data_IF_726096251009
#
_entry.id   IF_726096251009
#
_cell.length_a   1.000
_cell.length_b   1.000
_cell.length_c   1.000
_cell.angle_alpha   90.00
_cell.angle_beta   90.00
_cell.angle_gamma   90.00
#
_symmetry.space_group_name_H-M   'P 1'
#
loop_
_entity.id
_entity.type
_entity.pdbx_description
1 polymer ?
#
# COMPACT_ATOMS: atom_id res chain seq x y z
N UNK A 1 8.14 -1.69 -17.04
CA UNK A 1 7.69 -2.41 -18.23
C UNK A 1 7.33 -3.76 -17.52
N UNK A 2 5.51 -4.29 -17.35
CA UNK A 2 4.64 -5.31 -17.54
C UNK A 2 5.34 -6.27 -18.39
N UNK A 3 5.24 -7.23 -17.79
CA UNK A 3 5.70 -9.08 -18.62
C UNK A 3 4.84 -9.77 -18.23
N UNK A 4 3.88 -10.38 -19.01
CA UNK A 4 3.16 -11.41 -18.62
C UNK A 4 4.07 -12.65 -18.56
N UNK A 5 4.27 -13.35 -17.76
CA UNK A 5 5.27 -14.38 -17.24
C UNK A 5 4.98 -15.38 -17.24
N UNK A 6 3.50 -15.69 -17.24
CA UNK A 6 2.85 -16.93 -16.81
C UNK A 6 1.93 -17.30 -18.26
N UNK A 7 1.61 -16.26 -18.99
CA UNK A 7 0.75 -16.14 -20.38
C UNK A 7 -0.40 -15.77 -20.08
N UNK A 8 -1.49 -15.76 -18.91
CA UNK A 8 -2.03 -15.57 -18.24
C UNK A 8 -3.01 -14.95 -18.98
N UNK A 9 -2.31 -13.50 -18.86
CA UNK A 9 -3.13 -12.31 -19.56
C UNK A 9 -3.87 -12.87 -20.90
N UNK A 10 -2.34 -13.11 -21.64
CA UNK A 10 -2.45 -13.42 -23.39
C UNK A 10 -4.15 -14.44 -23.05
N UNK A 11 -4.02 -15.54 -22.51
CA UNK A 11 -5.27 -16.47 -22.17
C UNK A 11 -6.46 -15.51 -22.54
N UNK A 12 -6.65 -14.70 -21.46
CA UNK A 12 -7.81 -14.17 -21.42
C UNK A 12 -8.33 -13.02 -22.65
N UNK A 13 -6.92 -12.96 -23.02
CA UNK A 13 -7.27 -11.84 -24.13
C UNK A 13 -7.63 -12.44 -25.45
N UNK A 14 -6.71 -13.36 -25.12
CA UNK A 14 -7.80 -14.91 -26.86
C UNK A 14 -8.78 -15.33 -26.54
N UNK A 15 -9.22 -15.79 -25.19
CA UNK A 15 -10.43 -16.15 -24.98
C UNK A 15 -11.56 -14.82 -25.29
N UNK A 16 -11.42 -13.56 -24.68
CA UNK A 16 -12.32 -12.57 -25.17
C UNK A 16 -12.30 -12.55 -26.93
N UNK A 17 -11.00 -12.82 -27.52
CA UNK A 17 -11.36 -12.67 -28.80
C UNK A 17 -12.44 -13.93 -29.57
N UNK A 18 -12.13 -15.25 -29.03
CA UNK A 18 -12.81 -16.16 -29.47
C UNK A 18 -14.50 -15.83 -29.42
N UNK A 19 -14.81 -15.35 -28.02
CA UNK A 19 -16.06 -14.92 -27.55
C UNK A 19 -16.45 -13.71 -28.60
N UNK A 20 -15.62 -12.59 -29.21
CA UNK A 20 -16.23 -11.50 -30.27
C UNK A 20 -16.17 -12.24 -31.11
N UNK A 21 -15.75 -13.24 -32.07
CA UNK A 21 -15.63 -14.06 -33.20
C UNK A 21 -16.79 -14.67 -33.74
N UNK A 22 -17.05 -15.83 -32.07
CA UNK A 22 -18.16 -16.32 -32.02
C UNK A 22 -19.93 -16.26 -32.29
N UNK A 23 -19.62 -14.62 -31.14
CA UNK A 23 -20.96 -14.14 -31.22
C UNK A 23 -22.16 -14.89 -30.84
N UNK A 24 -21.70 -15.62 -29.84
CA UNK A 24 -23.15 -16.39 -28.80
C UNK A 24 -23.69 -15.94 -28.51
N UNK A 25 -25.09 -16.14 -28.22
CA UNK A 25 -25.98 -15.58 -27.12
C UNK A 25 -25.49 -15.44 -25.83
N UNK A 26 -25.07 -14.01 -25.04
CA UNK A 26 -24.90 -13.68 -24.68
C UNK A 26 -23.17 -13.37 -24.39
N UNK A 27 -22.47 -13.23 -25.52
CA UNK A 27 -20.87 -13.07 -25.68
C UNK A 27 -20.94 -11.32 -24.62
N UNK A 28 -21.90 -10.76 -24.92
CA UNK A 28 -21.66 -9.42 -23.95
C UNK A 28 -21.17 -9.32 -22.54
N UNK A 29 -22.35 -10.04 -21.98
CA UNK A 29 -22.18 -10.46 -20.36
C UNK A 29 -20.59 -11.07 -20.20
N UNK A 30 -20.72 -12.08 -21.02
CA UNK A 30 -19.01 -13.02 -21.08
C UNK A 30 -17.84 -11.89 -21.02
N UNK A 31 -18.19 -10.97 -22.11
CA UNK A 31 -16.87 -10.15 -22.26
C UNK A 31 -16.82 -9.29 -21.00
N UNK A 32 -17.57 -9.15 -20.22
CA UNK A 32 -17.65 -8.13 -19.02
C UNK A 32 -16.91 -8.98 -18.27
N UNK A 33 -17.70 -10.16 -17.86
CA UNK A 33 -17.44 -11.46 -17.04
C UNK A 33 -15.80 -11.93 -16.69
N UNK A 34 -15.17 -11.79 -18.11
CA UNK A 34 -13.79 -11.81 -18.99
C UNK A 34 -12.82 -10.57 -18.34
N UNK A 35 -13.13 -9.15 -18.41
CA UNK A 35 -12.50 -8.46 -18.42
C UNK A 35 -12.46 -8.18 -16.63
N UNK A 36 -13.18 -8.39 -15.91
CA UNK A 36 -13.37 -8.05 -14.76
C UNK A 36 -12.57 -8.91 -13.74
N UNK A 37 -12.34 -10.48 -14.58
CA UNK A 37 -11.79 -11.45 -14.11
C UNK A 37 -10.54 -10.84 -14.07
N UNK A 38 -9.80 -10.38 -15.34
CA UNK A 38 -8.19 -10.14 -16.04
C UNK A 38 -8.05 -9.01 -15.22
N UNK A 39 -9.14 -7.75 -14.55
CA UNK A 39 -8.91 -6.87 -13.53
C UNK A 39 -8.56 -7.18 -12.12
N UNK A 40 -9.04 -8.34 -11.82
CA UNK A 40 -9.14 -8.53 -10.61
C UNK A 40 -7.73 -9.41 -10.19
N UNK A 41 -7.32 -10.39 -11.19
CA UNK A 41 -6.29 -11.01 -10.96
C UNK A 41 -4.77 -9.79 -11.24
N UNK A 42 -5.04 -8.73 -12.12
CA UNK A 42 -3.96 -8.21 -12.08
C UNK A 42 -3.82 -7.23 -11.00
N UNK A 43 -4.40 -6.90 -10.58
CA UNK A 43 -4.97 -6.12 -9.01
C UNK A 43 -4.41 -7.08 -7.80
N UNK A 44 -4.48 -8.56 -7.72
CA UNK A 44 -3.94 -9.30 -6.95
C UNK A 44 -2.53 -9.77 -7.57
N UNK A 45 -1.52 -9.81 -8.70
CA UNK A 45 -0.58 -9.61 -8.84
C UNK A 45 0.13 -8.37 -8.41
N UNK A 46 -0.45 -7.74 -8.46
CA UNK A 46 0.13 -6.35 -8.35
C UNK A 46 0.04 -6.08 -6.60
N UNK A 47 -0.52 -6.36 -5.64
CA UNK A 47 -0.94 -7.09 -4.40
C UNK A 47 0.08 -7.78 -3.88
N UNK A 48 0.36 -9.21 -4.62
CA UNK A 48 1.26 -10.07 -4.63
C UNK A 48 2.60 -9.72 -4.41
N UNK A 49 3.24 -8.58 -5.23
CA UNK A 49 4.52 -7.76 -6.05
C UNK A 49 4.61 -6.94 -4.57
N UNK A 50 3.35 -6.28 -3.86
CA UNK A 50 3.25 -5.27 -2.94
C UNK A 50 3.54 -6.22 -1.79
N UNK A 51 5.47 -6.45 -1.56
CA UNK A 51 5.16 -7.12 0.24
C UNK A 51 4.28 -6.83 1.04
N UNK A 52 3.53 -8.21 1.68
CA UNK A 52 2.56 -7.75 2.60
C UNK A 52 3.15 -6.84 3.67
N UNK A 53 2.83 -5.57 3.68
CA UNK A 53 3.33 -4.75 4.30
C UNK A 53 2.66 -5.37 5.86
N UNK A 54 3.83 -5.60 6.25
CA UNK A 54 3.90 -5.88 7.99
C UNK A 54 2.43 -5.27 8.66
N UNK A 55 1.60 -5.53 9.25
CA UNK A 55 0.30 -4.49 9.66
C UNK A 55 0.97 -3.40 10.85
N UNK A 56 0.93 -1.90 10.29
CA UNK A 56 1.43 -0.66 10.77
C UNK A 56 1.52 -1.32 11.87
N UNK A 57 2.51 -1.32 12.34
CA UNK A 57 3.64 -1.31 13.57
C UNK A 57 3.76 -0.23 14.31
N UNK A 58 3.34 0.50 15.01
CA UNK A 58 4.00 1.38 15.58
C UNK A 58 5.29 1.62 16.12
N UNK A 59 5.80 0.41 16.53
CA UNK A 59 6.97 -0.14 17.01
C UNK A 59 7.64 0.01 15.73
N UNK A 60 7.59 -0.27 14.48
CA UNK A 60 8.65 0.16 13.45
C UNK A 60 8.91 1.56 13.34
N UNK A 61 7.83 2.57 13.62
CA UNK A 61 7.86 3.64 13.50
C UNK A 61 8.71 3.95 14.71
N UNK A 62 8.79 3.43 15.65
CA UNK A 62 9.41 4.24 16.87
C UNK A 62 10.98 3.72 16.34
N UNK A 63 11.29 2.51 16.13
CA UNK A 63 12.57 2.17 15.70
C UNK A 63 13.25 2.93 14.77
N UNK A 64 12.05 3.24 13.61
CA UNK A 64 13.17 4.18 12.81
C UNK A 64 13.44 5.33 13.20
N UNK A 65 12.58 6.04 13.95
CA UNK A 65 12.58 7.23 14.63
C UNK A 65 14.30 7.37 15.63
N UNK A 66 14.25 6.39 16.31
CA UNK A 66 15.69 5.55 17.17
C UNK A 66 16.75 5.71 16.29
N UNK A 67 16.58 4.98 15.16
CA UNK A 67 17.91 4.77 14.33
C UNK A 67 18.42 6.28 14.01
N UNK A 68 17.77 6.88 12.98
CA UNK A 68 18.01 8.33 13.12
C UNK A 68 17.45 10.01 13.81
N UNK A 69 17.72 10.12 14.83
CA UNK A 69 16.73 10.88 15.73
C UNK A 69 17.03 12.21 15.01
N UNK A 70 18.35 12.45 14.33
CA UNK A 70 18.40 14.20 13.43
C UNK A 70 17.42 14.53 12.44
N UNK A 71 17.15 12.80 11.72
CA UNK A 71 16.22 12.78 10.81
C UNK A 71 14.79 13.70 10.69
N UNK A 72 14.64 14.27 9.72
CA UNK A 72 12.97 14.71 9.27
C UNK A 72 11.64 13.84 9.20
N UNK A 73 11.75 13.46 10.79
CA UNK A 73 10.44 12.71 10.68
C UNK A 73 9.34 13.38 10.72
N UNK A 74 8.42 12.74 10.02
CA UNK A 74 6.93 13.53 10.01
C UNK A 74 5.62 12.30 10.32
N UNK A 75 4.52 12.44 10.93
CA UNK A 75 3.45 11.69 10.92
C UNK A 75 2.78 11.24 9.42
N UNK A 76 2.49 12.47 8.41
CA UNK A 76 2.33 12.38 7.37
C UNK A 76 3.14 12.01 6.28
N UNK A 77 4.67 12.07 6.52
CA UNK A 77 5.26 10.80 5.72
C UNK A 77 5.21 9.73 5.78
N UNK A 78 4.72 8.81 7.22
CA UNK A 78 4.52 7.88 7.53
C UNK A 78 3.21 7.26 7.36
N UNK A 79 2.38 8.49 7.38
CA UNK A 79 1.15 7.86 6.49
C UNK A 79 0.63 8.07 5.45
N UNK A 80 1.50 8.66 4.78
CA UNK A 80 1.64 8.71 2.94
C UNK A 80 2.31 7.11 2.88
N UNK A 81 3.57 6.77 3.30
CA UNK A 81 4.55 5.75 3.27
C UNK A 81 2.98 4.67 3.32
N UNK A 82 2.43 4.51 4.44
CA UNK A 82 1.33 3.75 5.14
C UNK A 82 0.22 3.10 3.75
N UNK A 83 0.09 4.01 3.21
CA UNK A 83 -1.58 4.70 2.57
C UNK A 83 -2.01 5.18 3.57
N UNK A 84 -2.04 5.41 4.59
CA UNK A 84 -3.23 5.74 5.74
C UNK A 84 -3.40 7.15 5.43
N UNK A 85 -4.41 7.45 5.93
CA UNK A 85 -4.88 9.24 6.18
C UNK A 85 -4.29 9.38 7.60
N UNK A 86 -3.43 10.69 7.69
CA UNK A 86 -2.90 11.01 9.16
C UNK A 86 -3.71 11.07 10.28
N UNK A 87 -4.58 11.01 10.27
CA UNK A 87 -5.74 11.13 11.61
C UNK A 87 -5.99 10.02 12.19
N UNK A 88 -6.16 8.38 11.10
CA UNK A 88 -5.79 7.22 11.79
C UNK A 88 -4.58 6.73 11.94
N UNK A 89 -3.26 7.14 11.44
CA UNK A 89 -2.11 6.72 12.10
C UNK A 89 -2.01 7.59 13.48
N UNK A 90 -2.52 9.12 13.62
CA UNK A 90 -2.39 9.76 15.15
C UNK A 90 -3.05 8.99 15.62
N UNK A 91 -4.25 8.51 16.06
CA UNK A 91 -5.33 7.55 16.53
C UNK A 91 -4.66 6.29 16.73
N UNK A 92 -3.97 5.75 16.06
CA UNK A 92 -3.31 4.32 16.24
C UNK A 92 -2.16 4.63 17.01
N UNK A 93 -1.27 5.16 16.44
CA UNK A 93 0.00 5.68 17.43
C UNK A 93 -0.25 6.19 19.23
N UNK A 94 -1.13 7.10 19.15
CA UNK A 94 -1.49 7.17 20.34
C UNK A 94 -1.80 5.34 21.19
N UNK A 95 -3.15 5.02 20.49
CA UNK A 95 -3.57 3.65 21.36
C UNK A 95 -2.42 3.23 21.79
N UNK A 96 -1.41 3.31 20.89
CA UNK A 96 -0.45 2.15 21.51
C UNK A 96 0.56 2.32 22.55
N UNK A 97 0.89 3.88 22.25
CA UNK A 97 1.99 4.42 22.75
C UNK A 97 1.58 5.12 23.98
N UNK A 98 0.24 5.65 23.98
CA UNK A 98 0.26 6.19 25.63
C UNK A 98 0.29 7.51 24.71
N UNK A 99 0.83 8.08 23.87
CA UNK A 99 1.50 9.31 23.93
C UNK A 99 1.17 10.00 22.60
N UNK A 100 0.97 11.36 22.07
CA UNK A 100 1.37 12.18 20.64
C UNK A 100 2.78 11.53 19.81
N UNK A 101 2.56 11.28 18.43
CA UNK A 101 3.58 10.99 17.86
C UNK A 101 4.80 12.43 17.93
N UNK A 102 4.49 14.01 18.16
CA UNK A 102 5.26 14.57 18.34
C UNK A 102 5.73 14.99 19.78
N UNK A 103 5.24 13.95 20.70
CA UNK A 103 5.76 13.97 22.04
C UNK A 103 6.83 13.03 22.05
N UNK A 104 6.40 12.04 21.18
CA UNK A 104 7.53 11.01 21.67
C UNK A 104 8.63 10.96 20.22
N UNK A 105 8.29 11.98 19.61
CA UNK A 105 9.73 12.83 18.72
C UNK A 105 10.40 13.44 19.95
N UNK A 106 10.16 14.47 20.39
CA UNK A 106 10.56 15.53 21.42
C UNK A 106 11.76 14.71 22.84
N UNK A 107 10.89 13.88 23.49
CA UNK A 107 11.13 12.51 24.26
C UNK A 107 12.41 11.93 23.56
N UNK A 108 12.45 11.50 22.41
CA UNK A 108 13.83 11.02 21.63
C UNK A 108 14.61 11.75 21.21
N UNK A 109 14.53 12.76 21.15
CA UNK A 109 15.56 14.14 20.79
C UNK A 109 16.69 15.11 21.24
N UNK A 110 17.47 14.82 21.69
CA UNK A 110 18.35 16.03 23.03
C UNK A 110 18.19 17.21 22.62
N UNK A 111 17.80 18.02 23.47
CA UNK A 111 17.45 19.00 23.73
C UNK A 111 18.39 19.86 22.74
N UNK A 112 19.90 19.51 22.35
CA UNK A 112 20.64 20.38 21.17
C UNK A 112 20.05 20.20 19.78
N UNK A 113 18.99 19.10 19.59
CA UNK A 113 18.65 19.26 18.41
C UNK A 113 17.19 19.58 18.51
N UNK A 114 16.70 20.43 19.36
CA UNK A 114 15.32 20.59 19.90
C UNK A 114 15.39 22.41 19.09
N UNK A 115 16.23 22.44 19.12
CA UNK A 115 16.81 24.09 19.44
C UNK A 115 16.88 24.54 17.51
N UNK A 116 17.23 23.77 16.99
CA UNK A 116 17.89 23.76 15.36
C UNK A 116 16.80 24.11 14.58
N UNK A 117 15.34 24.34 14.98
CA UNK A 117 13.99 24.55 14.37
C UNK A 117 13.88 25.84 14.69
#
# INVERSE_FOLDING_TARGET
>A
MFRDRDGRIRAFLDRMREEMEEQAVGYYPMLRVLLLDLLIQSVRLIGLQVPERPGIEVSWILEEIRRDVAAPHSLTAYARRFSMRPEALSRMFRRETGEGFAESLRRQRPPALLRML
#
